data_IF_961609681184
#
_entry.id   IF_961609681184
#
_cell.length_a   1.000
_cell.length_b   1.000
_cell.length_c   1.000
_cell.angle_alpha   90.00
_cell.angle_beta   90.00
_cell.angle_gamma   90.00
#
_symmetry.space_group_name_H-M   'P 1'
#
loop_
_entity.id
_entity.type
_entity.pdbx_description
1 polymer ?
#
# COMPACT_ATOMS: atom_id res chain seq x y z
N UNK A 1 -26.20 -20.31 -14.59
CA UNK A 1 -26.23 -19.24 -14.00
C UNK A 1 -27.49 -18.25 -15.50
N UNK A 2 -28.39 -19.39 -15.25
CA UNK A 2 -28.70 -18.57 -16.81
C UNK A 2 -30.57 -19.28 -17.34
N UNK A 3 -31.43 -18.98 -15.79
CA UNK A 3 -32.99 -19.11 -15.87
C UNK A 3 -33.93 -19.18 -15.73
N UNK A 4 -33.36 -17.98 -14.41
CA UNK A 4 -34.21 -17.19 -13.55
C UNK A 4 -34.32 -15.97 -14.06
N UNK A 5 -33.51 -15.14 -14.05
CA UNK A 5 -33.64 -13.96 -14.82
C UNK A 5 -34.49 -13.80 -16.51
N UNK A 6 -34.56 -14.86 -16.59
CA UNK A 6 -35.28 -14.28 -18.39
C UNK A 6 -36.81 -14.61 -17.74
N UNK A 7 -37.23 -15.12 -16.87
CA UNK A 7 -38.56 -15.48 -16.55
C UNK A 7 -38.89 -14.19 -15.73
N UNK A 8 -38.28 -13.43 -15.03
CA UNK A 8 -38.82 -12.01 -14.71
C UNK A 8 -38.92 -10.76 -15.29
N UNK A 9 -37.75 -10.98 -16.65
CA UNK A 9 -38.15 -10.07 -17.43
C UNK A 9 -39.51 -9.98 -18.49
N UNK A 10 -40.09 -11.13 -18.71
CA UNK A 10 -41.36 -11.62 -19.46
C UNK A 10 -42.45 -11.20 -18.81
N UNK A 11 -42.73 -11.04 -17.74
CA UNK A 11 -43.40 -11.08 -17.03
C UNK A 11 -44.14 -9.71 -17.09
N UNK A 12 -43.68 -8.56 -17.45
CA UNK A 12 -44.06 -6.99 -17.18
C UNK A 12 -43.83 -6.51 -18.37
N UNK A 13 -43.06 -7.06 -19.70
CA UNK A 13 -43.01 -6.99 -21.26
C UNK A 13 -44.52 -7.27 -21.27
N UNK A 14 -44.83 -8.44 -21.27
CA UNK A 14 -45.83 -8.87 -21.66
C UNK A 14 -47.52 -8.29 -20.93
N UNK A 15 -47.39 -8.04 -19.68
CA UNK A 15 -48.37 -6.98 -19.24
C UNK A 15 -48.36 -5.73 -19.80
N UNK A 16 -47.20 -4.89 -20.12
CA UNK A 16 -47.26 -3.79 -20.79
C UNK A 16 -47.87 -4.02 -22.50
N UNK A 17 -47.77 -5.17 -23.30
CA UNK A 17 -48.40 -5.65 -24.58
C UNK A 17 -49.37 -6.12 -24.17
N UNK A 18 -50.17 -6.12 -23.38
CA UNK A 18 -51.04 -6.69 -22.97
C UNK A 18 -52.16 -5.51 -22.44
N UNK A 19 -51.76 -4.48 -22.00
CA UNK A 19 -52.35 -3.20 -21.57
C UNK A 19 -52.38 -2.38 -23.08
N UNK A 20 -51.37 -2.30 -23.79
CA UNK A 20 -51.25 -1.64 -25.44
C UNK A 20 -51.90 -2.16 -26.27
N UNK A 21 -51.97 -3.82 -26.20
CA UNK A 21 -53.14 -4.07 -27.38
C UNK A 21 -54.32 -3.76 -26.40
N UNK A 22 -54.80 -4.03 -25.61
CA UNK A 22 -55.95 -3.41 -24.79
C UNK A 22 -56.81 -1.84 -25.29
N UNK A 23 -55.34 -0.98 -25.42
CA UNK A 23 -55.94 0.14 -25.39
C UNK A 23 -55.93 0.70 -27.15
N UNK A 24 -55.27 0.00 -27.95
CA UNK A 24 -55.43 -0.08 -28.91
C UNK A 24 -56.90 -0.65 -30.11
N UNK A 25 -57.02 -2.17 -29.17
CA UNK A 25 -58.52 -2.70 -29.26
C UNK A 25 -59.33 -1.58 -29.01
N UNK A 26 -59.50 -1.05 -27.66
CA UNK A 26 -60.36 -0.08 -27.56
C UNK A 26 -60.72 1.33 -28.95
N UNK A 27 -59.10 2.00 -28.89
CA UNK A 27 -59.16 2.63 -30.01
C UNK A 27 -59.84 1.95 -31.82
N UNK A 28 -59.61 0.99 -31.91
CA UNK A 28 -60.26 0.22 -32.94
C UNK A 28 -61.65 0.63 -32.90
N UNK A 29 -62.39 -0.19 -31.98
CA UNK A 29 -63.25 -0.29 -31.52
C UNK A 29 -64.21 0.89 -31.44
N UNK A 30 -63.99 1.77 -30.64
CA UNK A 30 -64.54 2.78 -31.36
C UNK A 30 -64.58 3.22 -32.61
N UNK A 31 -63.17 3.70 -32.85
CA UNK A 31 -63.17 4.24 -34.72
C UNK A 31 -64.50 3.21 -35.73
N UNK A 32 -64.29 2.12 -35.70
CA UNK A 32 -65.10 0.78 -36.00
C UNK A 32 -66.91 1.11 -35.39
N UNK A 33 -67.03 1.32 -34.34
CA UNK A 33 -68.36 1.71 -33.87
C UNK A 33 -68.60 2.85 -34.54
N UNK A 34 -67.83 4.21 -35.06
CA UNK A 34 -68.49 5.59 -35.53
C UNK A 34 -68.18 5.60 -37.41
N UNK A 35 -67.92 3.92 -38.03
CA UNK A 35 -67.87 3.79 -38.87
C UNK A 35 -69.39 2.83 -39.31
N UNK A 36 -70.24 2.35 -38.46
CA UNK A 36 -71.22 1.52 -38.84
C UNK A 36 -72.65 2.60 -38.94
N UNK A 37 -72.99 2.66 -40.51
CA UNK A 37 -74.20 3.95 -40.64
C UNK A 37 -75.12 2.96 -40.07
N UNK A 38 -75.50 3.49 -38.82
CA UNK A 38 -76.89 4.00 -38.22
C UNK A 38 -76.79 4.66 -37.30
N UNK A 39 -77.12 5.85 -36.90
CA UNK A 39 -77.62 7.36 -36.28
C UNK A 39 -76.98 7.26 -35.12
N UNK A 40 -75.50 8.05 -35.43
CA UNK A 40 -75.06 9.25 -34.41
C UNK A 40 -74.23 10.18 -34.62
N UNK A 41 -75.13 11.32 -35.25
CA UNK A 41 -74.42 12.48 -35.26
C UNK A 41 -73.60 12.88 -34.64
N UNK A 42 -72.26 12.17 -34.95
CA UNK A 42 -70.94 12.71 -34.03
C UNK A 42 -70.22 13.92 -34.55
N UNK A 43 -70.77 15.21 -33.70
CA UNK A 43 -69.93 16.12 -33.45
C UNK A 43 -68.64 16.20 -33.76
N UNK A 44 -67.57 16.72 -34.51
CA UNK A 44 -66.37 16.49 -34.92
C UNK A 44 -65.67 17.16 -33.72
N UNK A 45 -66.41 17.76 -32.93
CA UNK A 45 -65.27 18.07 -31.59
C UNK A 45 -65.37 16.92 -30.60
N UNK A 46 -65.99 15.60 -30.68
CA UNK A 46 -66.14 14.59 -29.93
C UNK A 46 -64.80 14.16 -30.34
N UNK A 47 -64.53 13.75 -31.66
CA UNK A 47 -63.13 12.87 -31.82
C UNK A 47 -62.22 13.16 -31.34
N UNK A 48 -61.55 14.23 -31.01
CA UNK A 48 -60.45 14.73 -30.30
C UNK A 48 -60.42 14.78 -29.08
N UNK A 49 -61.56 14.88 -28.80
CA UNK A 49 -61.35 14.79 -26.75
C UNK A 49 -61.19 13.13 -26.55
N UNK A 50 -61.93 12.34 -27.53
CA UNK A 50 -61.46 10.79 -27.01
C UNK A 50 -60.41 10.26 -27.26
N UNK A 51 -59.88 10.71 -28.26
CA UNK A 51 -58.20 10.42 -28.35
C UNK A 51 -57.23 11.24 -27.79
N UNK A 52 -57.23 12.77 -27.36
CA UNK A 52 -56.66 13.02 -26.27
C UNK A 52 -56.82 12.19 -24.83
N UNK A 53 -58.05 11.57 -24.65
CA UNK A 53 -58.29 10.94 -23.00
C UNK A 53 -57.24 9.74 -23.43
N UNK A 54 -57.45 8.77 -24.19
CA UNK A 54 -57.04 7.82 -24.36
C UNK A 54 -55.67 8.27 -24.51
N UNK A 55 -55.21 8.89 -25.39
CA UNK A 55 -53.58 8.96 -25.43
C UNK A 55 -53.15 9.49 -23.64
N UNK A 56 -53.40 9.83 -22.89
CA UNK A 56 -53.68 10.40 -21.46
C UNK A 56 -53.48 9.33 -20.84
N UNK A 57 -54.70 8.59 -21.38
CA UNK A 57 -54.20 6.79 -20.46
C UNK A 57 -53.14 6.10 -20.59
N UNK A 58 -52.41 5.67 -21.71
CA UNK A 58 -52.05 5.36 -22.80
C UNK A 58 -50.31 5.87 -21.80
N UNK A 59 -50.34 7.42 -21.87
CA UNK A 59 -48.94 7.67 -21.50
C UNK A 59 -48.68 7.25 -19.10
N UNK A 60 -49.93 7.94 -18.84
CA UNK A 60 -50.20 7.41 -17.74
C UNK A 60 -49.82 5.73 -16.73
N UNK A 61 -49.93 5.10 -18.25
CA UNK A 61 -49.77 3.22 -17.86
C UNK A 61 -48.17 3.21 -18.22
N UNK A 62 -47.65 4.07 -18.68
CA UNK A 62 -46.50 4.07 -19.67
C UNK A 62 -45.60 4.67 -18.44
N UNK A 63 -45.82 5.98 -17.59
CA UNK A 63 -45.17 6.11 -16.74
C UNK A 63 -45.03 5.67 -15.35
N UNK A 64 -45.83 4.63 -15.01
CA UNK A 64 -46.26 3.94 -13.89
C UNK A 64 -45.03 2.79 -14.01
N UNK A 65 -44.94 2.07 -15.27
CA UNK A 65 -44.37 0.91 -15.94
C UNK A 65 -42.83 1.30 -15.65
N UNK A 66 -42.47 2.61 -16.07
CA UNK A 66 -41.02 3.34 -16.40
C UNK A 66 -40.83 3.45 -14.39
N UNK A 67 -41.15 3.98 -13.81
CA UNK A 67 -41.62 4.17 -12.41
C UNK A 67 -41.26 2.95 -11.72
N UNK A 68 -41.62 1.97 -12.09
CA UNK A 68 -41.61 0.30 -11.38
C UNK A 68 -40.12 -0.11 -11.75
N UNK A 69 -39.85 0.17 -13.19
CA UNK A 69 -39.07 -0.05 -13.36
C UNK A 69 -37.64 0.29 -13.29
N UNK A 70 -37.23 1.86 -13.09
CA UNK A 70 -36.54 2.66 -12.19
C UNK A 70 -36.40 1.89 -10.98
N UNK A 71 -37.56 1.89 -10.27
CA UNK A 71 -37.42 1.57 -8.91
C UNK A 71 -36.43 0.14 -8.21
N UNK A 72 -36.91 -0.60 -9.52
CA UNK A 72 -35.88 -2.20 -9.47
C UNK A 72 -34.52 -1.70 -9.56
N UNK A 73 -34.54 -1.51 -11.09
CA UNK A 73 -33.01 -1.06 -11.26
C UNK A 73 -31.94 -0.68 -10.27
N UNK A 74 -32.49 0.69 -9.37
CA UNK A 74 -32.14 1.47 -8.27
C UNK A 74 -31.78 0.40 -7.16
N UNK A 75 -33.07 -0.50 -6.79
CA UNK A 75 -32.78 -1.16 -5.84
C UNK A 75 -31.38 -2.21 -6.06
N UNK A 76 -30.87 -2.67 -7.24
CA UNK A 76 -29.78 -3.84 -7.46
C UNK A 76 -28.54 -2.60 -7.49
N UNK A 77 -28.81 -1.55 -7.98
CA UNK A 77 -27.28 -0.77 -8.29
C UNK A 77 -27.22 0.06 -6.85
N UNK A 78 -27.59 0.27 -6.15
CA UNK A 78 -27.23 0.65 -4.95
C UNK A 78 -26.50 -0.87 -4.07
N UNK A 79 -26.78 -1.57 -3.52
CA UNK A 79 -25.57 -2.87 -3.36
C UNK A 79 -24.39 -3.17 -4.24
N UNK A 80 -24.27 -2.57 -5.66
CA UNK A 80 -23.14 -3.31 -6.09
C UNK A 80 -22.60 -1.59 -5.83
N UNK A 81 -22.64 -0.47 -5.86
CA UNK A 81 -22.19 0.34 -5.12
C UNK A 81 -21.75 0.47 -3.49
N UNK A 82 -22.57 -0.16 -2.71
CA UNK A 82 -22.40 -0.33 -1.67
C UNK A 82 -21.39 -1.32 -1.28
N UNK A 83 -21.01 -2.48 -2.06
CA UNK A 83 -20.07 -3.58 -1.94
C UNK A 83 -18.59 -2.78 -2.41
N UNK A 84 -18.64 -2.04 -3.77
CA UNK A 84 -17.65 -1.06 -4.41
C UNK A 84 -17.13 -0.34 -3.74
N UNK A 85 -17.96 0.51 -2.33
CA UNK A 85 -17.68 1.76 -1.78
C UNK A 85 -16.72 0.94 -0.59
N UNK A 86 -17.59 -0.42 0.00
CA UNK A 86 -16.93 -1.03 1.13
C UNK A 86 -15.48 -1.41 0.54
N UNK A 87 -15.01 -2.19 -0.41
CA UNK A 87 -13.86 -2.42 -1.34
C UNK A 87 -12.99 -1.52 -1.50
N UNK A 88 -13.06 -0.50 -2.18
CA UNK A 88 -12.33 0.88 -1.96
C UNK A 88 -12.32 1.64 -0.75
N UNK A 89 -13.09 1.76 0.29
CA UNK A 89 -12.16 2.04 1.65
C UNK A 89 -12.09 1.31 2.63
N UNK A 90 -11.86 0.12 2.34
CA UNK A 90 -11.34 -1.38 3.49
C UNK A 90 -9.29 -0.82 3.55
N UNK A 91 -9.57 -0.55 4.75
CA UNK A 91 -8.07 -0.22 5.36
C UNK A 91 -7.23 -1.74 5.10
N UNK A 92 -6.07 -1.53 5.78
CA UNK A 92 -5.10 -2.72 5.91
C UNK A 92 -4.27 -2.61 6.73
N UNK A 93 -4.16 -2.57 8.15
CA UNK A 93 -3.02 -2.37 9.15
C UNK A 93 -2.54 -3.48 9.21
N UNK A 94 -0.95 -3.23 9.28
CA UNK A 94 0.36 -4.26 9.39
C UNK A 94 1.27 -3.51 9.80
N UNK A 95 1.92 -4.53 10.79
CA UNK A 95 2.99 -4.45 11.58
C UNK A 95 3.90 -5.18 11.40
N UNK A 96 5.61 -4.53 11.24
CA UNK A 96 6.42 -5.21 11.08
C UNK A 96 7.68 -4.92 11.41
N UNK A 97 8.67 -6.09 11.41
CA UNK A 97 9.80 -5.72 12.00
C UNK A 97 10.72 -5.20 11.29
N UNK A 98 11.89 -4.10 10.80
CA UNK A 98 12.59 -3.75 9.67
C UNK A 98 13.50 -3.45 10.67
N UNK A 99 15.44 -3.74 9.79
CA UNK A 99 16.42 -3.71 10.26
C UNK A 99 16.46 -1.85 10.13
N UNK A 100 17.16 -1.31 11.03
CA UNK A 100 17.75 0.16 10.71
C UNK A 100 18.73 0.48 10.22
N UNK A 101 18.81 1.41 9.98
CA UNK A 101 19.66 1.60 9.02
C UNK A 101 21.23 2.31 9.82
N UNK A 102 21.19 2.23 10.67
CA UNK A 102 22.18 2.43 11.45
C UNK A 102 23.13 1.25 12.02
N UNK A 103 22.39 -0.08 11.97
CA UNK A 103 23.07 -0.94 11.64
C UNK A 103 22.17 -2.20 12.12
N UNK A 104 22.87 -3.45 11.30
CA UNK A 104 22.06 -4.71 11.67
C UNK A 104 21.26 -4.85 12.92
N UNK A 105 22.24 -4.82 14.03
CA UNK A 105 21.74 -5.15 15.69
C UNK A 105 20.92 -3.92 15.93
N UNK A 106 20.35 -2.84 15.37
CA UNK A 106 18.98 -2.35 15.57
C UNK A 106 17.94 -2.63 14.85
N UNK A 107 16.72 -2.86 15.86
CA UNK A 107 15.38 -3.14 15.03
C UNK A 107 14.29 -2.07 15.31
N UNK A 108 13.80 -1.72 14.20
CA UNK A 108 12.78 -0.51 13.91
C UNK A 108 11.76 -1.27 13.67
N UNK A 109 10.58 -0.95 14.45
CA UNK A 109 8.76 -1.42 14.28
C UNK A 109 8.42 -0.31 13.20
N UNK A 110 7.49 -1.38 12.23
CA UNK A 110 7.02 -0.32 11.15
C UNK A 110 5.63 -0.76 11.39
N UNK A 111 4.51 0.43 11.42
CA UNK A 111 2.98 0.37 11.47
C UNK A 111 2.37 0.98 10.39
N UNK A 112 2.05 -0.02 9.15
CA UNK A 112 1.50 0.88 7.66
C UNK A 112 0.22 0.44 7.59
N UNK A 113 -0.25 1.19 6.63
CA UNK A 113 -1.59 0.89 6.07
C UNK A 113 -1.81 0.45 4.78
N UNK A 114 -1.61 -0.28 4.51
CA UNK A 114 -1.60 -0.86 3.04
C UNK A 114 -2.84 -1.01 2.23
N UNK A 115 -3.98 -0.63 2.80
CA UNK A 115 -5.24 -0.47 2.57
C UNK A 115 -5.65 0.81 1.61
N UNK A 116 -6.96 0.43 1.03
CA UNK A 116 -7.55 1.57 0.40
C UNK A 116 -8.11 2.86 0.90
N UNK A 117 -8.40 2.02 2.52
CA UNK A 117 -8.98 3.27 3.18
C UNK A 117 -8.25 4.06 4.36
N UNK A 118 -8.80 4.96 4.98
CA UNK A 118 -8.03 5.09 6.36
C UNK A 118 -8.35 4.12 7.52
N UNK A 119 -7.06 4.10 8.40
CA UNK A 119 -7.64 3.39 9.40
C UNK A 119 -8.01 4.11 10.91
N UNK A 120 -8.80 3.98 11.47
CA UNK A 120 -8.98 5.08 12.72
C UNK A 120 -9.11 4.11 14.23
N UNK A 121 -9.02 4.69 15.10
CA UNK A 121 -8.55 4.09 16.39
C UNK A 121 -7.91 2.35 16.85
N UNK A 122 -6.86 2.73 15.81
CA UNK A 122 -6.31 1.46 16.30
C UNK A 122 -5.61 1.20 17.23
N UNK A 123 -6.06 -0.17 18.32
CA UNK A 123 -5.35 -0.82 19.35
C UNK A 123 -4.88 -2.36 19.14
N UNK A 124 -4.08 -2.36 20.01
CA UNK A 124 -3.11 -3.23 19.42
C UNK A 124 -3.19 -4.56 20.60
N UNK A 125 -3.50 -5.52 20.83
CA UNK A 125 -3.96 -6.38 21.86
C UNK A 125 -2.44 -7.72 22.03
N UNK A 126 -1.61 -8.04 22.87
CA UNK A 126 -0.83 -8.77 22.75
C UNK A 126 -1.39 -10.51 23.24
N UNK A 127 -1.32 -11.51 21.99
CA UNK A 127 -1.21 -12.82 22.69
C UNK A 127 -0.42 -13.82 22.64
N UNK A 128 -0.01 -14.62 23.77
CA UNK A 128 0.76 -15.77 23.50
C UNK A 128 0.08 -16.90 22.98
N UNK A 129 1.55 -17.98 22.23
CA UNK A 129 1.33 -19.22 21.34
C UNK A 129 -0.64 -19.85 21.74
N UNK A 130 -1.35 -19.58 22.66
CA UNK A 130 -2.55 -20.26 22.95
C UNK A 130 -3.16 -19.34 22.70
N UNK A 131 -3.37 -18.07 21.89
CA UNK A 131 -4.74 -16.78 21.93
C UNK A 131 -4.87 -16.38 22.70
N UNK A 132 -4.34 -16.58 24.24
CA UNK A 132 -4.60 -15.82 25.60
C UNK A 132 -3.85 -14.58 25.63
N UNK A 133 -4.62 -13.66 26.69
CA UNK A 133 -4.15 -12.23 26.56
C UNK A 133 -2.75 -11.76 27.20
N UNK A 134 -1.62 -12.02 26.43
CA UNK A 134 -0.24 -12.31 27.06
C UNK A 134 0.11 -11.13 28.33
N UNK A 135 0.08 -11.22 29.45
CA UNK A 135 0.85 -10.64 30.30
C UNK A 135 2.24 -10.17 29.67
N UNK A 136 2.73 -8.61 30.50
CA UNK A 136 4.01 -8.14 30.86
C UNK A 136 4.85 -8.95 31.44
N UNK A 137 4.21 -9.88 32.73
CA UNK A 137 5.05 -11.29 33.36
C UNK A 137 5.43 -12.17 32.51
N UNK A 138 4.67 -12.20 31.70
CA UNK A 138 4.33 -14.27 30.85
C UNK A 138 5.68 -13.63 29.96
N UNK A 139 6.13 -12.50 29.23
CA UNK A 139 6.72 -12.61 27.95
C UNK A 139 7.19 -10.75 27.38
N UNK A 140 8.49 -11.50 28.37
CA UNK A 140 9.64 -10.23 28.53
C UNK A 140 9.48 -9.13 27.28
N UNK A 141 9.35 -9.34 26.08
CA UNK A 141 9.40 -8.82 24.85
C UNK A 141 8.06 -8.25 25.03
N UNK A 142 7.01 -8.26 25.34
CA UNK A 142 6.02 -7.40 25.32
C UNK A 142 6.27 -6.05 26.33
N UNK A 143 7.20 -6.63 26.94
CA UNK A 143 7.64 -4.88 27.64
C UNK A 143 7.88 -3.48 26.56
N UNK A 144 8.90 -4.42 25.76
CA UNK A 144 10.08 -3.82 25.05
C UNK A 144 8.87 -3.29 23.83
N UNK A 145 7.67 -3.67 23.30
CA UNK A 145 6.23 -2.83 22.39
C UNK A 145 6.15 -2.27 23.41
N UNK A 146 5.08 -2.51 24.38
CA UNK A 146 4.69 -1.34 25.97
C UNK A 146 5.64 0.05 25.86
N UNK A 147 7.40 0.06 25.59
CA UNK A 147 7.98 1.06 25.60
C UNK A 147 7.37 2.30 25.07
N UNK A 148 6.80 1.62 23.68
CA UNK A 148 6.63 2.74 22.33
C UNK A 148 4.87 3.25 22.70
N UNK A 149 4.39 4.25 22.87
CA UNK A 149 3.24 5.04 22.81
C UNK A 149 2.58 4.39 22.05
N UNK A 150 2.78 4.24 20.49
CA UNK A 150 2.30 3.34 19.68
C UNK A 150 1.52 2.28 19.97
N UNK A 151 2.02 1.62 20.71
CA UNK A 151 1.62 -0.30 21.11
C UNK A 151 0.92 0.32 22.16
N UNK A 152 0.76 1.73 23.38
CA UNK A 152 0.09 1.44 24.56
C UNK A 152 -0.81 2.44 24.41
N UNK A 153 -0.69 3.38 23.74
CA UNK A 153 -2.09 4.20 23.60
C UNK A 153 -2.99 4.22 22.09
N UNK A 154 -2.48 3.08 21.47
CA UNK A 154 -2.80 3.04 19.98
C UNK A 154 -2.31 4.32 19.15
N UNK A 155 -3.13 4.23 17.91
CA UNK A 155 -3.11 5.07 16.90
C UNK A 155 -4.44 5.89 16.31
N UNK A 156 -4.23 7.14 16.43
CA UNK A 156 -5.87 7.31 16.55
C UNK A 156 -6.40 7.15 15.08
N UNK A 157 -5.59 7.97 13.91
CA UNK A 157 -5.88 7.83 12.24
C UNK A 157 -4.43 7.26 11.65
N UNK A 158 -4.56 6.47 11.11
CA UNK A 158 -3.53 6.01 9.79
C UNK A 158 -4.23 6.30 8.12
N UNK A 159 -3.53 7.03 7.86
CA UNK A 159 -3.82 7.27 6.19
C UNK A 159 -3.62 6.18 5.11
N UNK A 160 -4.10 6.88 4.18
CA UNK A 160 -4.22 5.54 2.46
C UNK A 160 -2.16 5.54 2.58
N UNK A 161 -1.40 4.37 2.80
CA UNK A 161 -0.01 4.43 2.33
C UNK A 161 0.86 5.00 3.23
N UNK A 162 0.14 5.72 4.35
CA UNK A 162 0.79 6.25 5.96
C UNK A 162 1.49 5.39 6.29
N UNK A 163 2.75 5.27 6.72
CA UNK A 163 3.46 4.77 8.00
C UNK A 163 4.39 5.52 8.79
N UNK A 164 3.92 4.76 10.13
CA UNK A 164 4.71 5.29 11.19
C UNK A 164 6.24 3.93 11.85
N UNK A 165 7.31 4.79 11.39
CA UNK A 165 8.38 3.80 12.08
C UNK A 165 8.77 4.59 13.43
N UNK A 166 9.63 3.45 14.26
CA UNK A 166 9.83 3.64 15.43
C UNK A 166 10.96 2.80 15.84
N UNK A 167 11.86 3.25 16.78
CA UNK A 167 13.25 2.23 16.97
C UNK A 167 12.60 1.77 17.87
N UNK A 168 12.96 0.77 18.38
CA UNK A 168 11.77 -0.89 18.95
C UNK A 168 13.06 -0.90 20.06
N UNK A 169 13.86 -1.92 19.98
CA UNK A 169 15.02 -1.98 19.93
C UNK A 169 16.26 -2.46 19.63
N UNK A 170 17.74 -2.72 20.55
CA UNK A 170 18.83 -3.49 19.81
C UNK A 170 18.85 -4.71 20.44
N UNK A 171 19.26 -5.69 19.49
CA UNK A 171 19.84 -7.24 19.99
C UNK A 171 20.62 -7.27 21.14
N UNK A 172 21.49 -6.15 20.84
CA UNK A 172 22.34 -6.45 22.72
C UNK A 172 21.88 -5.61 23.72
N UNK A 173 20.64 -4.56 23.71
CA UNK A 173 20.25 -4.18 24.92
C UNK A 173 18.74 -5.48 25.00
N UNK A 174 18.72 -6.49 24.21
CA UNK A 174 17.27 -7.38 24.27
C UNK A 174 17.97 -8.39 25.26
N UNK A 175 19.41 -9.17 24.55
CA UNK A 175 20.20 -9.83 24.95
C UNK A 175 20.62 -9.66 26.74
N UNK A 176 20.70 -8.25 27.13
CA UNK A 176 21.05 -8.11 28.34
C UNK A 176 19.95 -8.37 29.41
N UNK A 177 18.66 -7.81 28.65
CA UNK A 177 17.14 -7.82 29.70
C UNK A 177 16.65 -9.10 29.67
N UNK A 178 16.92 -9.56 28.55
CA UNK A 178 16.11 -11.36 28.65
C UNK A 178 17.26 -12.05 29.21
N UNK A 179 18.91 -11.90 29.59
CA UNK A 179 19.18 -13.07 30.19
C UNK A 179 19.38 -14.45 29.56
N UNK A 180 18.63 -14.81 28.45
CA UNK A 180 17.95 -15.91 28.11
C UNK A 180 18.05 -15.73 26.20
N UNK A 181 17.76 -16.96 26.02
CA UNK A 181 17.69 -17.14 24.11
C UNK A 181 16.39 -15.73 23.57
N UNK A 182 16.91 -14.83 22.59
CA UNK A 182 16.35 -14.04 22.21
C UNK A 182 16.27 -14.15 20.98
N UNK A 183 16.07 -15.45 20.36
CA UNK A 183 15.67 -16.20 19.29
C UNK A 183 14.36 -17.05 19.64
N UNK A 184 14.27 -17.63 20.95
CA UNK A 184 12.59 -18.50 21.38
C UNK A 184 11.74 -17.69 21.38
N UNK A 185 11.19 -16.27 21.71
CA UNK A 185 10.23 -15.74 22.13
C UNK A 185 9.01 -15.63 20.55
N UNK A 186 7.77 -15.56 21.20
CA UNK A 186 6.76 -15.79 20.14
C UNK A 186 5.77 -14.65 20.90
N UNK A 187 5.22 -13.84 19.73
CA UNK A 187 4.89 -12.57 20.11
C UNK A 187 3.45 -13.02 18.65
N UNK A 188 1.92 -13.18 19.18
CA UNK A 188 1.03 -12.77 17.93
C UNK A 188 0.09 -11.40 18.82
N UNK A 189 0.25 -10.48 17.76
CA UNK A 189 -0.16 -8.90 17.76
C UNK A 189 -1.63 -9.17 16.98
N UNK A 190 -2.88 -8.91 17.84
CA UNK A 190 -3.69 -8.86 16.95
C UNK A 190 -4.15 -7.25 17.25
N UNK A 191 -4.27 -6.54 16.24
CA UNK A 191 -5.02 -5.08 16.10
C UNK A 191 -6.08 -5.04 15.18
N UNK A 192 -7.16 -4.16 16.26
CA UNK A 192 -8.34 -3.50 16.17
C UNK A 192 -8.44 -2.54 15.65
N UNK A 193 -8.83 -2.39 14.65
CA UNK A 193 -8.94 -1.03 14.06
C UNK A 193 -10.62 -0.55 13.28
N UNK A 194 -10.99 0.63 12.73
CA UNK A 194 -12.13 1.37 12.36
C UNK A 194 -11.94 1.79 11.04
N UNK A 195 -12.74 1.82 10.25
CA UNK A 195 -12.69 2.74 9.03
C UNK A 195 -13.82 3.85 8.99
N UNK A 196 -13.51 4.74 7.89
CA UNK A 196 -14.06 6.00 8.08
C UNK A 196 -15.47 6.06 7.97
N UNK A 197 -16.17 5.20 8.17
CA UNK A 197 -17.62 5.06 7.70
C UNK A 197 -18.02 3.83 9.46
N UNK A 198 -17.06 3.22 10.42
CA UNK A 198 -17.28 2.94 11.75
C UNK A 198 -17.39 1.35 11.51
N UNK A 199 -16.93 0.54 10.42
CA UNK A 199 -17.09 -0.60 10.46
C UNK A 199 -15.75 -1.54 11.09
N UNK A 200 -15.50 -1.98 12.28
CA UNK A 200 -14.47 -2.63 12.72
C UNK A 200 -13.86 -4.07 11.81
N UNK A 201 -12.49 -3.54 11.68
CA UNK A 201 -11.75 -5.32 11.48
C UNK A 201 -10.83 -5.40 12.24
N UNK A 202 -10.47 -6.67 12.04
CA UNK A 202 -9.30 -6.98 12.92
C UNK A 202 -8.16 -7.92 12.32
N UNK A 203 -7.14 -7.72 12.32
CA UNK A 203 -5.75 -7.99 11.74
C UNK A 203 -5.36 -8.93 12.77
N UNK A 204 -4.62 -10.16 12.23
CA UNK A 204 -3.64 -10.69 13.50
C UNK A 204 -2.26 -11.02 12.78
N UNK A 205 -1.27 -10.62 13.63
CA UNK A 205 0.39 -10.71 13.23
C UNK A 205 0.93 -11.33 14.23
N UNK A 206 1.68 -12.01 13.24
CA UNK A 206 2.48 -13.37 14.48
C UNK A 206 4.16 -12.82 14.08
N UNK A 207 4.77 -12.47 15.43
CA UNK A 207 5.89 -11.99 15.31
C UNK A 207 6.76 -13.62 15.91
N UNK A 208 7.70 -14.78 14.86
CA UNK A 208 8.60 -15.48 15.77
C UNK A 208 10.01 -14.78 15.75
N UNK A 209 10.60 -15.24 16.54
CA UNK A 209 12.02 -14.44 16.12
C UNK A 209 13.25 -15.45 15.97
N UNK A 210 12.34 -17.00 16.00
CA UNK A 210 13.35 -17.81 15.62
C UNK A 210 13.42 -17.86 14.35
N UNK A 211 12.57 -17.14 13.49
CA UNK A 211 12.65 -16.89 11.86
C UNK A 211 13.83 -15.99 11.69
N UNK A 212 14.26 -15.39 12.79
CA UNK A 212 15.71 -14.18 12.87
C UNK A 212 17.15 -15.04 12.96
N UNK A 213 16.59 -16.23 13.55
CA UNK A 213 17.89 -16.85 13.77
C UNK A 213 18.73 -17.40 12.26
N UNK A 214 20.07 -17.27 11.99
CA UNK A 214 20.87 -17.17 10.52
C UNK A 214 20.48 -16.14 9.50
N UNK A 215 19.98 -15.29 9.89
CA UNK A 215 19.71 -13.99 9.31
C UNK A 215 21.32 -13.17 9.27
N UNK A 216 21.96 -12.77 8.02
CA UNK A 216 23.14 -12.57 8.27
C UNK A 216 23.01 -11.72 6.75
N UNK A 217 23.20 -10.57 6.69
CA UNK A 217 23.35 -9.79 5.44
C UNK A 217 24.51 -9.28 5.10
N UNK A 218 24.58 -9.63 3.85
CA UNK A 218 26.19 -9.31 3.33
C UNK A 218 26.62 -8.13 2.53
N UNK A 219 26.76 -7.26 3.87
CA UNK A 219 27.34 -5.79 3.41
C UNK A 219 26.58 -4.71 4.62
N UNK A 220 27.58 -3.88 5.37
CA UNK A 220 26.89 -3.05 5.89
C UNK A 220 26.87 -1.54 4.81
N UNK A 221 25.68 -0.87 6.05
CA UNK A 221 25.46 0.24 5.39
C UNK A 221 26.05 1.34 4.11
N UNK A 222 25.51 1.13 2.38
CA UNK A 222 26.21 1.44 1.89
C UNK A 222 26.70 3.17 1.92
N UNK A 223 25.22 3.91 2.14
CA UNK A 223 25.26 4.74 3.01
C UNK A 223 26.59 5.86 3.96
N UNK A 224 26.96 4.75 5.42
CA UNK A 224 27.68 5.31 5.78
C UNK A 224 29.34 4.72 5.45
N UNK A 225 29.26 3.87 4.28
CA UNK A 225 30.79 3.44 3.62
C UNK A 225 31.04 5.11 2.85
N UNK A 226 29.85 5.36 2.20
CA UNK A 226 30.35 6.71 1.53
C UNK A 226 30.41 8.12 2.20
N UNK A 227 29.51 8.33 3.56
CA UNK A 227 30.28 8.73 4.17
C UNK A 227 31.81 8.63 5.09
N UNK A 228 32.11 7.31 5.23
CA UNK A 228 33.02 7.68 5.68
C UNK A 228 34.66 7.64 5.12
N UNK A 229 34.11 7.24 3.13
CA UNK A 229 35.07 7.52 2.63
C UNK A 229 35.43 9.32 2.06
N UNK A 230 33.91 9.79 2.05
CA UNK A 230 33.92 11.67 1.92
C UNK A 230 34.71 12.00 2.83
N UNK A 231 34.86 11.49 4.71
CA UNK A 231 35.44 12.14 5.68
C UNK A 231 36.81 11.99 5.27
N UNK A 232 37.66 10.88 4.46
CA UNK A 232 38.92 10.62 4.26
C UNK A 232 39.03 11.21 3.42
N UNK A 233 38.44 11.31 2.76
CA UNK A 233 38.90 12.36 1.38
C UNK A 233 38.45 14.20 2.20
N UNK A 234 38.03 14.31 3.19
CA UNK A 234 38.00 15.88 3.56
C UNK A 234 39.15 15.64 4.09
N UNK A 235 39.63 14.90 4.92
CA UNK A 235 40.56 14.45 5.98
C UNK A 235 42.00 14.87 5.10
N UNK A 236 42.09 14.06 3.93
CA UNK A 236 43.37 14.10 3.23
C UNK A 236 43.70 15.73 2.32
N UNK A 237 42.15 16.56 1.95
CA UNK A 237 41.96 17.24 1.06
C UNK A 237 42.51 18.36 2.26
N UNK A 238 41.98 18.32 3.72
CA UNK A 238 42.37 19.16 5.09
C UNK A 238 44.14 19.21 5.18
N UNK A 239 44.95 17.91 4.81
CA UNK A 239 46.11 17.79 5.05
C UNK A 239 46.72 18.54 4.10
N UNK A 240 46.53 18.57 2.93
CA UNK A 240 46.51 19.10 1.55
C UNK A 240 47.05 20.67 1.40
N UNK A 241 45.60 21.71 2.26
CA UNK A 241 44.82 22.59 2.68
C UNK A 241 45.71 23.67 3.91
N UNK A 242 45.88 22.39 4.42
CA UNK A 242 46.57 23.28 5.98
C UNK A 242 47.89 23.21 6.20
N UNK A 243 48.91 23.15 4.70
CA UNK A 243 50.11 23.99 4.84
C UNK A 243 51.06 23.04 5.73
N UNK A 244 51.21 22.46 6.57
CA UNK A 244 51.72 21.61 7.11
C UNK A 244 52.00 19.96 6.59
N UNK A 245 51.74 19.34 5.76
CA UNK A 245 52.44 18.74 4.78
C UNK A 245 53.20 18.98 3.55
N UNK A 246 54.32 19.19 4.20
CA UNK A 246 55.28 19.45 2.63
C UNK A 246 55.35 18.13 1.83
N UNK A 247 54.60 18.24 0.76
CA UNK A 247 54.08 17.49 -0.50
C UNK A 247 55.56 16.90 -1.04
N UNK A 248 56.44 15.96 -0.93
CA UNK A 248 57.79 15.63 -1.05
C UNK A 248 57.65 15.50 -2.65
N UNK A 249 57.58 16.44 -3.46
CA UNK A 249 58.13 17.01 -4.66
C UNK A 249 59.52 16.55 -4.93
N UNK A 250 60.29 15.62 -5.12
CA UNK A 250 61.40 15.26 -5.78
C UNK A 250 61.65 16.03 -7.68
N UNK A 251 61.91 17.12 -7.16
CA UNK A 251 61.99 17.78 -8.70
C UNK A 251 63.76 17.23 -8.64
N UNK A 252 64.23 16.51 -9.66
CA UNK A 252 65.03 16.34 -10.18
C UNK A 252 65.79 17.42 -10.58
N UNK A 253 66.75 17.76 -10.45
CA UNK A 253 67.58 18.95 -11.05
C UNK A 253 68.36 18.56 -12.79
N UNK A 254 68.49 19.29 -13.46
CA UNK A 254 69.57 18.92 -14.94
C UNK A 254 70.77 18.65 -14.63
N UNK A 255 71.33 19.15 -13.07
CA UNK A 255 72.37 19.04 -12.32
C UNK A 255 72.49 17.88 -11.19
N UNK A 256 71.05 17.27 -10.58
CA UNK A 256 71.42 16.21 -10.33
C UNK A 256 71.43 15.00 -11.19
N UNK A 257 71.14 15.08 -12.65
CA UNK A 257 71.47 13.81 -13.62
C UNK A 257 72.52 13.80 -13.83
N UNK A 258 73.49 15.16 -14.43
CA UNK A 258 74.91 15.42 -14.31
C UNK A 258 75.48 14.28 -13.70
N UNK A 259 75.73 14.72 -11.96
CA UNK A 259 76.30 14.04 -11.22
C UNK A 259 76.40 12.71 -11.06
N UNK A 260 74.71 12.15 -11.73
CA UNK A 260 74.42 10.33 -11.74
C UNK A 260 75.45 9.82 -12.74
N UNK A 261 75.28 10.75 -13.88
CA UNK A 261 76.13 10.06 -15.15
C UNK A 261 77.01 10.19 -14.55
N UNK A 262 78.19 10.77 -14.38
CA UNK A 262 79.28 11.13 -14.03
C UNK A 262 79.78 10.23 -13.09
N UNK A 263 79.01 9.72 -12.00
CA UNK A 263 79.74 8.81 -10.91
C UNK A 263 79.24 7.43 -11.64
N UNK A 264 78.19 7.14 -12.27
CA UNK A 264 77.93 5.98 -13.36
C UNK A 264 79.18 5.79 -14.04
N UNK A 265 80.15 6.62 -14.82
CA UNK A 265 81.28 6.37 -15.24
C UNK A 265 82.10 6.32 -14.90
N UNK A 266 82.10 6.78 -13.54
CA UNK A 266 83.07 6.25 -12.81
C UNK A 266 83.31 4.94 -12.33
N UNK A 267 82.22 4.59 -11.62
CA UNK A 267 82.26 3.12 -11.27
C UNK A 267 82.32 2.09 -12.54
N UNK A 268 81.85 2.32 -13.70
CA UNK A 268 82.17 1.47 -15.19
C UNK A 268 83.22 1.20 -15.36
N UNK A 269 84.02 2.38 -15.10
CA UNK A 269 85.27 2.62 -15.41
C UNK A 269 86.33 1.84 -14.67
N UNK A 270 86.07 1.91 -13.58
CA UNK A 270 86.62 1.08 -12.10
C UNK A 270 85.98 -0.86 -12.18
N UNK A 271 85.08 -1.08 -12.42
CA UNK A 271 84.57 -2.47 -13.18
C UNK A 271 85.08 -2.94 -14.55
N UNK A 272 85.71 -2.08 -15.40
CA UNK A 272 86.67 -2.42 -16.05
C UNK A 272 88.30 -2.93 -15.74
N UNK A 273 88.74 -1.91 -15.03
CA UNK A 273 89.86 -1.74 -14.65
C UNK A 273 89.79 -3.78 -13.46
N UNK A 274 89.02 -3.51 -13.11
CA UNK A 274 89.02 -4.97 -12.20
C UNK A 274 88.66 -6.15 -12.88
N UNK A 275 87.73 -5.93 -13.99
CA UNK A 275 87.43 -6.95 -15.20
C UNK A 275 89.04 -7.42 -15.96
N UNK A 276 89.88 -6.29 -16.22
CA UNK A 276 91.31 -6.74 -16.41
C UNK A 276 92.31 -7.33 -16.17
N UNK A 277 92.34 -7.24 -14.42
CA UNK A 277 93.30 -7.54 -13.37
C UNK A 277 92.72 -8.69 -13.25
N UNK A 278 91.70 -9.78 -13.94
CA UNK A 278 91.11 -10.89 -13.16
C UNK A 278 91.50 -11.80 -14.49
N UNK A 279 91.85 -11.17 -15.58
CA UNK A 279 92.05 -12.73 -16.92
C UNK A 279 93.88 -12.35 -16.76
#
# INVERSE_FOLDING_TARGET
>A
MSSQTFREFKIPILVVIGLMTVAVALVLGVVIGTLLPKTAAAAPDSLSGWITTVATVVICVLTIVLAVETWRLRATQAQQIREFMLDSIRPNVSVELSGSHAGMSFMNVRVHNSGKGIARKIRFEFLDRNDQAASVEDEPIIKVFHKLTMFRAGIQSLGINQELKSFMFSFYELQKQLNADIFSPYVNIRIRFEDTEGNEYVNAFVIDFSQYQGFSEIGGNPLSKLADEVEKIRKEMAKMVSGNSRLGVDVYSSEDRAAESTELRVRWAREREERQATE
#
